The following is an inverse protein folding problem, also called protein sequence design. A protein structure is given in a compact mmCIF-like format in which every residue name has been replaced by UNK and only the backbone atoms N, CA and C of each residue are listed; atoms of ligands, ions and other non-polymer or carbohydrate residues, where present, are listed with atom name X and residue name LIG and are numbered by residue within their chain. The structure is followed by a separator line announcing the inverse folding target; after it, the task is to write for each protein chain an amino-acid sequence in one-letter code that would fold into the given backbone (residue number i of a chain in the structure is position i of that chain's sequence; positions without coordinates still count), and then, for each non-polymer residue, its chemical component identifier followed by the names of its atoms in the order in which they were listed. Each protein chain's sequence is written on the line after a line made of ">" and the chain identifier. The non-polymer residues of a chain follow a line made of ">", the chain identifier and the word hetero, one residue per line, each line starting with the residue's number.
data_IF_571416910934
#
_entry.id   IF_571416910934
#
_cell.length_a   1.000
_cell.length_b   1.000
_cell.length_c   1.000
_cell.angle_alpha   90.00
_cell.angle_beta   90.00
_cell.angle_gamma   90.00
#
_symmetry.space_group_name_H-M   'P 1'
#
loop_
_entity.id
_entity.type
_entity.pdbx_description
1 polymer ?
#
# COMPACT_ATOMS: atom_id res chain seq x y z
N UNK A 1 20.90 7.50 -7.59
CA UNK A 1 19.17 8.13 -8.14
C UNK A 1 18.02 7.51 -6.82
N UNK A 2 17.90 7.98 -5.93
CA UNK A 2 16.79 7.11 -5.10
C UNK A 2 15.72 6.19 -5.93
N UNK A 3 15.53 5.03 -5.68
CA UNK A 3 14.87 4.43 -6.42
C UNK A 3 13.96 3.35 -5.44
N UNK A 4 12.82 3.57 -5.71
CA UNK A 4 11.61 2.64 -4.76
C UNK A 4 12.47 1.54 -4.02
N UNK A 5 13.13 0.42 -5.03
CA UNK A 5 13.60 -1.03 -4.31
C UNK A 5 14.91 -0.50 -3.38
N UNK A 6 15.35 0.69 -3.65
CA UNK A 6 16.80 0.71 -2.63
C UNK A 6 16.57 1.05 -1.64
N UNK A 7 15.06 2.32 -1.33
CA UNK A 7 14.72 3.06 -0.43
C UNK A 7 13.99 2.11 0.20
N UNK A 8 12.97 0.76 -0.14
CA UNK A 8 12.54 -0.02 0.72
C UNK A 8 13.26 -0.71 1.65
N UNK A 9 14.67 -1.35 1.21
CA UNK A 9 15.73 -1.82 2.17
C UNK A 9 15.95 -1.25 3.26
N UNK A 10 15.78 0.36 3.17
CA UNK A 10 16.51 1.10 4.05
C UNK A 10 15.81 2.10 4.95
N UNK A 11 14.00 1.54 4.67
CA UNK A 11 12.99 2.35 5.26
C UNK A 11 12.11 1.23 6.28
N UNK A 12 11.61 1.60 7.05
CA UNK A 12 10.55 1.20 7.74
C UNK A 12 9.24 1.88 7.31
N UNK A 13 8.31 1.26 7.42
CA UNK A 13 6.71 2.37 6.81
C UNK A 13 6.88 3.51 7.79
N UNK A 14 7.10 3.65 9.33
CA UNK A 14 7.23 4.80 9.95
C UNK A 14 8.26 5.77 9.68
N UNK A 15 9.53 5.52 9.29
CA UNK A 15 10.77 5.90 8.85
C UNK A 15 10.53 6.97 7.09
N UNK A 16 9.81 6.03 6.46
CA UNK A 16 9.29 6.53 5.11
C UNK A 16 8.23 7.57 4.76
N UNK A 17 7.37 7.06 5.86
CA UNK A 17 6.54 8.13 6.10
C UNK A 17 6.81 9.63 6.94
N UNK A 18 7.60 9.33 7.61
CA UNK A 18 8.12 10.77 8.15
C UNK A 18 9.04 11.34 7.52
N UNK A 19 10.03 11.09 6.42
CA UNK A 19 10.21 11.44 5.63
C UNK A 19 10.08 11.71 4.17
N UNK A 20 8.67 11.13 3.66
CA UNK A 20 7.94 11.70 2.52
C UNK A 20 7.14 13.05 3.21
N UNK A 21 6.71 13.16 4.64
CA UNK A 21 6.01 14.22 5.23
C UNK A 21 6.66 15.45 5.00
N UNK A 22 7.89 15.00 5.56
CA UNK A 22 9.01 16.35 5.76
C UNK A 22 9.19 16.76 4.41
N UNK A 23 9.07 16.33 3.62
CA UNK A 23 9.64 16.71 1.57
C UNK A 23 8.68 16.97 1.52
N UNK A 24 7.38 16.65 1.78
CA UNK A 24 5.98 17.26 0.91
C UNK A 24 5.76 18.39 1.95
N UNK A 25 5.82 19.22 3.14
CA UNK A 25 5.86 20.01 4.00
C UNK A 25 6.42 20.85 3.13
N UNK A 26 7.59 21.08 2.95
CA UNK A 26 8.57 21.37 2.10
C UNK A 26 7.86 21.89 0.84
N UNK A 27 7.87 21.18 0.06
CA UNK A 27 6.56 21.10 -1.27
C UNK A 27 6.02 21.99 -1.41
N UNK A 28 4.96 21.89 -0.07
CA UNK A 28 3.79 23.17 -0.13
C UNK A 28 4.07 24.32 0.51
N UNK A 29 5.23 24.51 1.11
CA UNK A 29 5.68 25.90 1.77
C UNK A 29 6.26 26.45 0.53
N UNK A 30 7.38 25.86 -0.38
CA UNK A 30 8.06 26.79 -1.38
C UNK A 30 7.17 27.64 -2.52
N UNK A 31 7.79 28.45 -2.54
CA UNK A 31 7.21 29.88 -3.76
C UNK A 31 6.82 29.27 -4.91
N UNK A 32 5.62 29.02 -5.56
CA UNK A 32 5.74 28.66 -6.84
C UNK A 32 6.28 29.33 -7.54
N UNK A 33 7.35 29.16 -9.00
CA UNK A 33 8.22 29.24 -10.24
C UNK A 33 6.97 30.04 -10.64
N UNK A 34 5.66 30.23 -10.80
CA UNK A 34 5.04 31.28 -11.55
C UNK A 34 4.52 32.42 -10.71
N UNK A 35 4.77 32.50 -9.87
CA UNK A 35 5.05 33.81 -8.52
C UNK A 35 6.27 34.79 -8.89
N UNK A 36 6.32 35.37 -10.48
CA UNK A 36 7.12 35.82 -10.52
C UNK A 36 7.30 37.33 -10.11
N UNK A 37 6.12 37.66 -8.88
CA UNK A 37 6.31 38.93 -8.39
C UNK A 37 6.62 39.22 -7.22
N UNK A 38 7.17 38.16 -6.74
CA UNK A 38 8.02 38.29 -5.73
C UNK A 38 9.43 37.95 -4.73
N UNK A 39 10.38 38.46 -6.28
CA UNK A 39 11.54 38.06 -5.94
C UNK A 39 12.67 39.34 -5.10
N UNK A 40 11.79 39.83 -4.24
CA UNK A 40 12.61 40.62 -3.26
C UNK A 40 12.64 39.91 -2.38
N UNK A 41 11.86 38.98 -1.83
CA UNK A 41 11.86 38.52 -0.42
C UNK A 41 12.75 37.12 -0.16
N UNK A 42 14.04 36.71 0.40
CA UNK A 42 14.14 35.29 0.57
C UNK A 42 13.59 34.69 1.20
N UNK A 43 13.60 33.62 0.42
CA UNK A 43 12.93 32.35 0.97
C UNK A 43 12.66 32.43 2.64
N UNK A 44 11.35 31.97 3.46
CA UNK A 44 11.71 31.85 4.84
C UNK A 44 12.47 30.27 5.00
N UNK A 45 12.93 30.51 6.15
CA UNK A 45 13.77 29.39 6.27
C UNK A 45 13.23 27.94 6.18
N UNK A 46 13.59 27.18 5.63
CA UNK A 46 12.90 25.94 5.41
C UNK A 46 11.78 25.42 4.34
N UNK A 47 11.62 26.59 3.33
CA UNK A 47 10.78 27.06 2.56
C UNK A 47 11.46 26.72 1.18
N UNK A 48 12.94 26.64 0.76
CA UNK A 48 13.85 26.58 -0.14
C UNK A 48 12.65 25.31 -0.83
N UNK A 49 12.81 25.43 -2.54
CA UNK A 49 12.45 24.59 -3.63
C UNK A 49 13.15 23.33 -3.46
N UNK A 50 12.16 21.95 -3.57
CA UNK A 50 12.69 20.70 -3.70
C UNK A 50 14.27 20.62 -4.64
N UNK A 51 15.41 20.20 -4.11
CA UNK A 51 16.09 19.74 -5.28
C UNK A 51 15.61 18.59 -6.53
N UNK A 52 15.93 18.75 -7.10
CA UNK A 52 15.92 17.57 -8.43
C UNK A 52 16.04 15.89 -7.49
N UNK A 53 16.86 15.98 -6.52
CA UNK A 53 16.97 14.59 -5.69
C UNK A 53 15.61 13.95 -4.97
N UNK A 54 15.48 15.34 -4.04
CA UNK A 54 14.13 15.21 -3.44
C UNK A 54 13.04 15.00 -3.64
N UNK A 55 12.93 15.70 -5.07
CA UNK A 55 11.90 15.38 -5.80
C UNK A 55 11.67 13.79 -6.27
N UNK A 56 12.92 13.84 -6.97
CA UNK A 56 12.52 12.18 -7.29
C UNK A 56 12.44 11.29 -5.92
N UNK A 57 13.30 11.40 -4.71
CA UNK A 57 13.27 10.96 -3.74
C UNK A 57 11.94 10.73 -2.89
N UNK A 58 10.84 11.82 -3.34
CA UNK A 58 9.48 11.83 -2.93
C UNK A 58 8.93 11.16 -3.53
N UNK A 59 9.09 10.76 -4.45
CA UNK A 59 8.11 9.82 -5.72
C UNK A 59 8.31 8.72 -5.19
N UNK A 60 9.59 8.41 -4.87
CA UNK A 60 10.03 7.16 -4.65
C UNK A 60 9.50 6.42 -3.48
N UNK A 61 9.94 7.20 -2.06
CA UNK A 61 9.10 7.10 -0.85
C UNK A 61 7.90 7.04 -1.21
N UNK A 62 6.88 7.44 -1.72
CA UNK A 62 5.40 7.34 -1.93
C UNK A 62 4.99 5.77 -2.61
N UNK A 63 5.45 5.24 -3.08
CA UNK A 63 5.19 4.27 -3.77
C UNK A 63 5.86 2.92 -2.81
N UNK A 64 7.08 3.46 -1.98
CA UNK A 64 7.53 2.46 -0.55
C UNK A 64 6.81 2.46 0.06
N UNK A 65 6.15 3.57 0.70
CA UNK A 65 4.58 3.65 1.65
C UNK A 65 3.76 2.71 0.97
N UNK A 66 3.31 2.74 -0.57
CA UNK A 66 2.29 2.01 -1.01
C UNK A 66 2.43 0.47 -0.89
N UNK A 67 3.62 0.20 -1.20
CA UNK A 67 4.19 -1.36 -1.04
C UNK A 67 4.10 -1.62 -0.02
N UNK A 68 4.76 -1.15 1.17
CA UNK A 68 4.50 -1.23 2.70
C UNK A 68 3.56 -1.02 3.42
N UNK A 69 2.69 -0.72 2.86
CA UNK A 69 1.34 -0.47 3.49
C UNK A 69 0.35 -1.52 2.76
N UNK A 70 0.70 -1.99 2.01
CA UNK A 70 0.18 -3.20 1.26
C UNK A 70 0.55 -4.54 1.64
N UNK A 71 1.60 -4.82 2.34
CA UNK A 71 2.29 -6.06 2.54
C UNK A 71 1.08 -6.58 3.23
N UNK A 72 0.84 -7.75 3.23
CA UNK A 72 0.08 -8.75 3.87
C UNK A 72 -1.62 -8.13 3.63
N UNK A 73 -1.64 -7.53 2.98
CA UNK A 73 -2.90 -7.10 2.62
C UNK A 73 -3.91 -8.34 2.81
N UNK A 74 -3.57 -9.32 1.96
CA UNK A 74 -4.64 -10.82 2.16
C UNK A 74 -4.88 -11.30 3.23
N UNK A 75 -3.74 -11.35 4.24
CA UNK A 75 -3.83 -11.37 5.86
C UNK A 75 -5.38 -10.04 6.51
N UNK A 76 -4.94 -9.62 5.78
CA UNK A 76 -5.89 -8.61 6.46
C UNK A 76 -7.52 -8.79 5.58
N UNK A 77 -7.11 -8.85 4.65
CA UNK A 77 -8.60 -9.47 4.23
C UNK A 77 -9.24 -10.92 4.36
N UNK A 78 -8.32 -11.64 5.00
CA UNK A 78 -8.11 -12.50 5.47
C UNK A 78 -9.40 -12.21 6.67
N UNK A 79 -8.51 -11.48 7.58
CA UNK A 79 -9.04 -11.12 9.08
C UNK A 79 -10.54 -10.16 8.71
N UNK A 80 -10.84 -9.50 7.87
CA UNK A 80 -12.25 -9.06 7.45
C UNK A 80 -13.14 -9.53 6.70
N UNK A 81 -13.02 -10.92 6.78
CA UNK A 81 -13.86 -12.09 6.36
C UNK A 81 -14.31 -12.49 7.83
N UNK A 82 -13.39 -12.56 8.24
CA UNK A 82 -13.45 -13.44 9.81
C UNK A 82 -14.29 -12.63 10.47
N UNK A 83 -14.16 -11.29 10.30
CA UNK A 83 -14.72 -10.29 11.24
C UNK A 83 -16.16 -10.33 10.76
N UNK A 84 -16.54 -11.17 9.57
CA UNK A 84 -17.99 -11.09 8.76
C UNK A 84 -18.24 -9.99 7.70
N UNK A 85 -16.86 -9.19 7.65
CA UNK A 85 -16.85 -8.10 6.34
C UNK A 85 -17.85 -9.00 5.56
N UNK A 86 -18.44 -8.56 4.36
CA UNK A 86 -19.02 -8.36 3.18
C UNK A 86 -17.75 -8.10 1.77
N UNK A 87 -17.60 -8.62 0.67
CA UNK A 87 -16.98 -8.68 -0.30
C UNK A 87 -17.14 -7.71 -0.83
N UNK A 88 -18.50 -6.73 -0.75
CA UNK A 88 -18.35 -5.72 -1.21
C UNK A 88 -17.92 -4.38 -0.30
N UNK A 89 -17.78 -4.44 0.59
CA UNK A 89 -17.44 -4.18 1.83
C UNK A 89 -15.99 -3.68 1.83
N UNK A 90 -15.01 -4.80 1.64
CA UNK A 90 -13.95 -5.25 1.42
C UNK A 90 -13.14 -4.73 0.24
N UNK A 91 -14.65 -4.39 -1.25
CA UNK A 91 -13.51 -3.94 -2.38
C UNK A 91 -13.71 -2.48 -2.25
N UNK A 92 -14.70 -2.06 -1.62
CA UNK A 92 -14.85 -0.60 -1.31
C UNK A 92 -13.62 0.40 -0.28
N UNK A 93 -13.35 -0.57 0.36
CA UNK A 93 -12.29 -0.63 1.19
C UNK A 93 -10.66 -0.51 0.77
N UNK A 94 -10.58 -1.16 -0.18
CA UNK A 94 -9.50 -1.58 -1.04
C UNK A 94 -9.77 -0.39 -2.19
N UNK A 95 -10.51 0.00 -2.67
CA UNK A 95 -10.82 0.83 -3.93
C UNK A 95 -11.22 -0.02 -5.06
N UNK A 96 -11.57 -1.24 -4.95
CA UNK A 96 -11.74 -1.56 -6.26
C UNK A 96 -13.24 -2.36 -6.12
N UNK A 97 -13.57 -3.12 -6.97
CA UNK A 97 -15.23 -3.83 -7.16
C UNK A 97 -14.86 -5.17 -6.04
N UNK A 98 -16.02 -5.27 -5.48
CA UNK A 98 -15.74 -7.20 -5.17
C UNK A 98 -15.36 -8.33 -5.55
N UNK A 99 -16.19 -8.27 -7.03
CA UNK A 99 -15.21 -9.32 -7.69
C UNK A 99 -13.86 -9.38 -8.17
N UNK A 100 -13.12 -8.30 -8.25
CA UNK A 100 -11.55 -7.84 -8.20
C UNK A 100 -11.39 -8.33 -6.73
N UNK A 101 -11.62 -7.81 -5.58
CA UNK A 101 -11.15 -8.46 -4.31
C UNK A 101 -11.01 -9.99 -3.96
N UNK A 102 -12.49 -10.79 -4.38
CA UNK A 102 -12.59 -11.76 -4.30
C UNK A 102 -11.75 -12.88 -4.92
N UNK A 103 -11.59 -12.56 -6.37
CA UNK A 103 -10.96 -12.86 -7.28
C UNK A 103 -9.17 -12.83 -6.75
N UNK A 104 -8.53 -11.83 -6.38
CA UNK A 104 -7.50 -11.27 -5.90
C UNK A 104 -6.73 -12.25 -4.70
N UNK A 105 -7.96 -12.03 -3.56
CA UNK A 105 -7.68 -13.40 -2.81
C UNK A 105 -7.72 -14.86 -2.97
N UNK A 106 -8.41 -15.48 -3.71
CA UNK A 106 -8.58 -16.71 -4.26
C UNK A 106 -7.37 -16.60 -5.25
N UNK A 107 -6.91 -16.15 -5.64
CA UNK A 107 -5.56 -16.30 -6.67
C UNK A 107 -4.43 -16.39 -5.15
N UNK A 108 -4.33 -15.46 -4.45
CA UNK A 108 -3.30 -16.07 -2.97
C UNK A 108 -3.66 -16.84 -2.44
N UNK A 109 -4.51 -17.70 -1.95
CA UNK A 109 -4.81 -18.46 -1.01
C UNK A 109 -4.48 -19.82 -2.10
N UNK A 110 -4.19 -19.83 -3.59
CA UNK A 110 -3.61 -21.12 -4.58
C UNK A 110 -2.44 -20.65 -4.60
N UNK A 111 -1.67 -19.44 -4.42
CA UNK A 111 -0.16 -19.34 -4.18
C UNK A 111 0.30 -20.04 -3.03
N UNK A 112 -0.53 -19.77 -1.90
CA UNK A 112 -0.21 -20.42 -0.59
C UNK A 112 0.12 -22.03 -0.89
N UNK A 113 -0.97 -22.43 -1.53
CA UNK A 113 -1.18 -23.97 -1.77
C UNK A 113 0.01 -24.62 -2.52
N UNK A 114 0.14 -23.03 -3.54
CA UNK A 114 2.13 -23.57 -4.64
C UNK A 114 3.10 -23.59 -3.73
N UNK A 115 3.32 -23.40 -2.58
CA UNK A 115 4.67 -23.25 -1.68
C UNK A 115 4.77 -24.24 -0.35
N UNK A 116 4.30 -25.67 -0.54
CA UNK A 116 4.81 -26.61 0.11
C UNK A 116 6.04 -26.38 0.53
N UNK A 117 6.65 -26.60 1.75
CA UNK A 117 7.85 -27.06 2.27
C UNK A 117 9.02 -26.51 2.11
N UNK A 118 9.33 -25.37 2.42
CA UNK A 118 10.52 -25.35 3.20
C UNK A 118 10.73 -25.59 4.14
N UNK A 119 12.10 -26.48 4.36
CA UNK A 119 12.89 -27.58 6.03
C UNK A 119 12.38 -25.99 7.02
N UNK A 120 11.19 -25.66 8.10
CA UNK A 120 11.44 -25.35 9.25
C UNK A 120 10.18 -23.99 8.80
N UNK A 121 9.66 -24.24 7.56
CA UNK A 121 8.17 -23.09 7.46
C UNK A 121 6.69 -24.01 7.46
N UNK A 122 6.15 -24.11 8.93
CA UNK A 122 4.78 -24.59 8.58
C UNK A 122 3.63 -23.57 7.78
N UNK A 123 4.07 -24.12 6.30
CA UNK A 123 3.10 -23.79 4.96
C UNK A 123 2.09 -24.22 5.07
N UNK A 124 0.55 -23.69 4.82
CA UNK A 124 -0.42 -24.23 5.01
C UNK A 124 -0.90 -26.03 4.39
N UNK A 125 -1.37 -26.27 4.46
CA UNK A 125 -1.84 -27.89 4.81
C UNK A 125 -3.12 -27.74 3.89
N UNK A 126 -3.79 -29.23 3.36
CA UNK A 126 -4.80 -29.39 2.62
C UNK A 126 -6.13 -28.42 3.52
N UNK A 127 -5.86 -28.76 4.62
CA UNK A 127 -7.35 -28.28 5.89
C UNK A 127 -6.98 -26.94 6.10
N UNK A 128 -5.78 -26.08 6.11
CA UNK A 128 -6.05 -24.75 6.07
C UNK A 128 -6.54 -24.31 4.33
N UNK A 129 -6.42 -24.77 3.52
CA UNK A 129 -6.40 -24.38 2.42
C UNK A 129 -8.48 -24.33 2.20
N UNK A 130 -8.76 -25.77 2.80
CA UNK A 130 -10.05 -25.51 2.44
C UNK A 130 -10.85 -24.65 3.49
N UNK A 131 -10.13 -24.65 4.79
CA UNK A 131 -10.95 -23.49 5.83
C UNK A 131 -10.92 -22.11 5.19
N UNK A 132 -9.52 -21.72 4.72
CA UNK A 132 -9.19 -20.30 3.93
C UNK A 132 -10.20 -20.19 2.51
N UNK A 133 -10.67 -21.38 1.80
CA UNK A 133 -11.55 -21.02 0.86
C UNK A 133 -13.33 -20.96 1.23
N UNK A 134 -13.40 -21.58 2.36
CA UNK A 134 -14.80 -21.42 2.83
C UNK A 134 -15.24 -20.26 3.34
N UNK A 135 -14.19 -20.01 3.95
CA UNK A 135 -13.88 -18.14 4.83
C UNK A 135 -14.05 -17.08 3.29
N UNK A 136 -13.46 -17.92 2.94
CA UNK A 136 -13.70 -16.36 0.99
C UNK A 136 -15.06 -16.81 0.47
N UNK A 137 -15.59 -17.46 0.55
CA UNK A 137 -16.70 -18.09 0.34
C UNK A 137 -17.33 -17.60 -1.05
N UNK A 138 -18.53 -17.51 -1.69
CA UNK A 138 -19.02 -17.13 -2.85
C UNK A 138 -18.76 -15.29 -2.67
N UNK A 139 -18.58 -14.39 -3.89
CA UNK A 139 -19.20 -13.39 -4.04
C UNK A 139 -20.26 -13.16 -4.04
N UNK A 140 -21.00 -12.24 -3.13
CA UNK A 140 -22.53 -11.96 -3.01
C UNK A 140 -22.97 -11.42 -3.72
N UNK A 141 -24.31 -11.95 -4.43
CA UNK A 141 -24.91 -11.92 -5.03
C UNK A 141 -25.69 -10.39 -4.96
N UNK A 142 -25.42 -9.55 -6.57
CA UNK A 142 -25.78 -8.69 -6.80
C UNK A 142 -27.18 -8.09 -5.53
N UNK A 143 -27.12 -7.12 -5.20
CA UNK A 143 -27.60 -6.41 -3.50
C UNK A 143 -29.18 -6.39 -4.17
N UNK A 144 -30.02 -7.39 -3.72
CA UNK A 144 -31.58 -7.26 -4.13
C UNK A 144 -32.29 -6.37 -3.11
N UNK A 145 -32.56 -5.16 -3.29
CA UNK A 145 -32.96 -3.88 -3.36
C UNK A 145 -32.95 -2.57 -3.57
#
# INVERSE_FOLDING_TARGET
>A
MPTPNELEHQFTLVTAVARYDALRAREALAPSADEDDSALEPPAPGAEPLTRGEALELLALGEVIARKASYGRQLSVRSARTAGASWSQIGAALGTSKQAAWEAHNRWIDEQAKQPQHPGHWGWDESDLAAARALAGEPEDEDTE
#
